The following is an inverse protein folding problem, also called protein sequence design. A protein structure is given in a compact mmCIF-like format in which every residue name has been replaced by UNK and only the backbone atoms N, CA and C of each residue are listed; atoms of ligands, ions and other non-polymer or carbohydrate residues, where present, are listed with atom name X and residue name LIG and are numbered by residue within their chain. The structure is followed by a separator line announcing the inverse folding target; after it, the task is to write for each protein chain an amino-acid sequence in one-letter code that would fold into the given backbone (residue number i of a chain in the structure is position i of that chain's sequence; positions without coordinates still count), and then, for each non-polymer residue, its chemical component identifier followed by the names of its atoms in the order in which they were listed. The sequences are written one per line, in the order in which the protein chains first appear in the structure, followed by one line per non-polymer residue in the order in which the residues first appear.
data_IF_294421848230
#
_entry.id   IF_294421848230
#
_cell.length_a   1.000
_cell.length_b   1.000
_cell.length_c   1.000
_cell.angle_alpha   90.00
_cell.angle_beta   90.00
_cell.angle_gamma   90.00
#
_symmetry.space_group_name_H-M   'P 1'
#
loop_
_entity.id
_entity.type
_entity.pdbx_description
1 polymer ?
#
# COMPACT_ATOMS: atom_id res chain seq x y z
N UNK A 1 12.89 9.87 -28.41
CA UNK A 1 13.59 8.58 -28.75
C UNK A 1 12.32 6.93 -28.55
N UNK A 2 11.57 6.87 -29.81
CA UNK A 2 10.72 5.98 -29.85
C UNK A 2 11.70 4.40 -29.44
N UNK A 3 11.39 3.72 -27.82
CA UNK A 3 11.52 2.46 -28.15
C UNK A 3 10.67 1.81 -28.20
N UNK A 4 9.93 1.49 -29.32
CA UNK A 4 8.95 0.82 -30.34
C UNK A 4 10.03 -0.44 -29.62
N UNK A 5 9.72 -1.43 -28.50
CA UNK A 5 9.88 -3.09 -28.45
C UNK A 5 8.88 -3.55 -29.39
N UNK A 6 10.08 -3.83 -30.14
CA UNK A 6 9.07 -5.04 -31.79
C UNK A 6 8.28 -6.23 -30.88
N UNK A 7 7.22 -6.95 -31.29
CA UNK A 7 6.25 -7.43 -30.96
C UNK A 7 7.13 -9.28 -30.02
N UNK A 8 8.07 -9.62 -30.06
CA UNK A 8 8.99 -10.79 -29.89
C UNK A 8 8.67 -10.83 -28.07
N UNK A 9 8.48 -9.99 -27.11
CA UNK A 9 8.39 -9.89 -25.54
C UNK A 9 7.27 -10.79 -25.20
N UNK A 10 7.17 -12.28 -25.41
CA UNK A 10 6.67 -13.17 -24.34
C UNK A 10 7.68 -13.57 -23.40
N UNK A 11 6.95 -13.77 -22.26
CA UNK A 11 7.46 -14.01 -21.22
C UNK A 11 8.28 -15.31 -20.90
N UNK A 12 9.41 -15.29 -20.66
CA UNK A 12 10.21 -16.49 -20.27
C UNK A 12 9.28 -17.49 -19.61
N UNK A 13 9.74 -19.21 -19.80
CA UNK A 13 9.26 -20.20 -19.21
C UNK A 13 9.27 -19.49 -18.24
N UNK A 14 10.06 -19.55 -16.99
CA UNK A 14 9.88 -19.56 -15.66
C UNK A 14 8.94 -18.26 -15.61
N UNK A 15 8.91 -17.48 -15.78
CA UNK A 15 7.84 -16.15 -15.65
C UNK A 15 6.27 -16.38 -15.79
N UNK A 16 6.14 -17.64 -16.93
CA UNK A 16 4.90 -17.53 -17.54
C UNK A 16 4.41 -19.28 -15.89
N UNK A 17 5.51 -19.80 -15.98
CA UNK A 17 5.03 -21.19 -15.09
C UNK A 17 4.81 -20.09 -13.21
N UNK A 18 5.75 -18.97 -13.15
CA UNK A 18 5.15 -18.53 -11.90
C UNK A 18 3.93 -17.45 -11.91
N UNK A 19 4.02 -16.85 -12.66
CA UNK A 19 1.95 -16.39 -13.27
C UNK A 19 1.28 -17.09 -13.05
N UNK A 20 1.22 -18.80 -13.64
CA UNK A 20 0.37 -19.55 -13.71
C UNK A 20 0.29 -20.41 -11.96
N UNK A 21 1.32 -20.64 -11.39
CA UNK A 21 1.57 -20.84 -10.04
C UNK A 21 0.21 -19.80 -9.54
N UNK A 22 1.16 -18.00 -9.74
CA UNK A 22 0.26 -17.07 -9.14
C UNK A 22 -1.36 -17.15 -8.75
N UNK A 23 -1.85 -17.44 -10.49
CA UNK A 23 -3.33 -17.42 -10.58
C UNK A 23 -3.98 -18.41 -10.40
N UNK A 24 -3.41 -19.67 -10.39
CA UNK A 24 -3.80 -20.92 -10.14
C UNK A 24 -4.10 -20.65 -8.36
N UNK A 25 -3.58 -19.56 -7.59
CA UNK A 25 -3.78 -19.77 -6.41
C UNK A 25 -3.05 -20.98 -5.51
N UNK A 26 -1.46 -21.42 -6.27
CA UNK A 26 -1.12 -22.57 -5.74
C UNK A 26 -0.26 -22.58 -4.24
N UNK A 27 0.09 -21.20 -4.29
CA UNK A 27 0.93 -20.49 -2.56
C UNK A 27 -0.03 -20.45 -1.74
N UNK A 28 -1.45 -21.05 -1.87
CA UNK A 28 -2.60 -21.20 -0.88
C UNK A 28 -2.08 -22.67 0.21
N UNK A 29 -1.35 -23.14 -0.33
CA UNK A 29 -0.90 -24.63 -0.17
C UNK A 29 -0.09 -23.90 1.26
N UNK A 30 0.68 -23.12 1.15
CA UNK A 30 1.53 -22.91 2.22
C UNK A 30 1.12 -22.03 3.40
N UNK A 31 0.01 -21.63 3.01
CA UNK A 31 -0.92 -20.80 4.31
C UNK A 31 -1.47 -22.26 5.17
N UNK A 32 -1.23 -22.06 6.70
CA UNK A 32 -2.10 -22.46 7.53
C UNK A 32 -2.73 -21.38 8.32
N UNK A 33 -3.48 -22.05 9.09
CA UNK A 33 -4.78 -21.13 9.90
C UNK A 33 -3.43 -20.93 11.62
N UNK A 34 -3.74 -19.86 11.48
CA UNK A 34 -2.96 -19.35 12.60
C UNK A 34 -3.87 -18.83 13.60
N UNK A 35 -3.98 -18.65 14.76
CA UNK A 35 -4.88 -18.29 15.99
C UNK A 35 -4.29 -17.63 17.04
N UNK A 36 -3.96 -16.67 17.62
CA UNK A 36 -3.80 -16.10 18.93
C UNK A 36 -4.73 -15.68 19.59
N UNK A 37 -4.69 -15.33 21.08
CA UNK A 37 -5.99 -14.81 21.78
C UNK A 37 -4.86 -13.39 22.27
N UNK A 38 -4.64 -12.45 21.21
CA UNK A 38 -4.32 -10.98 22.12
C UNK A 38 -4.82 -10.77 23.11
N UNK A 39 -6.17 -10.75 22.85
CA UNK A 39 -6.94 -9.71 24.16
C UNK A 39 -6.86 -10.25 25.58
N UNK A 40 -6.65 -12.17 25.26
CA UNK A 40 -6.60 -12.28 26.60
C UNK A 40 -5.27 -12.16 26.68
N UNK A 41 -4.02 -12.61 26.20
CA UNK A 41 -2.80 -12.10 26.39
C UNK A 41 -2.48 -10.67 27.18
N UNK A 42 -2.86 -9.90 26.50
CA UNK A 42 -2.35 -8.68 26.61
C UNK A 42 -3.29 -7.62 28.35
N UNK A 43 -4.54 -9.06 28.45
CA UNK A 43 -5.57 -8.20 29.63
C UNK A 43 -4.78 -8.45 31.06
N UNK A 44 -4.59 -7.40 31.61
CA UNK A 44 -3.83 -7.18 32.91
C UNK A 44 -2.96 -6.46 33.11
N UNK A 45 -2.15 -6.54 31.62
CA UNK A 45 -1.14 -5.96 31.07
C UNK A 45 -0.69 -4.64 31.38
N UNK A 46 -0.32 -4.09 31.98
CA UNK A 46 -0.17 -2.08 31.96
C UNK A 46 0.46 -1.89 30.58
N UNK A 47 -0.22 -2.27 29.13
CA UNK A 47 0.22 -2.05 27.81
C UNK A 47 -0.76 -0.92 27.05
N UNK A 48 -0.03 0.54 26.61
CA UNK A 48 -0.83 1.01 25.43
C UNK A 48 -1.15 0.53 24.36
N UNK A 49 -2.14 1.36 23.54
CA UNK A 49 -2.42 0.58 22.35
C UNK A 49 -1.32 0.85 21.41
N UNK A 50 -0.43 1.28 21.27
CA UNK A 50 1.18 1.44 20.49
C UNK A 50 1.48 0.08 20.71
N UNK A 51 2.03 -0.13 21.56
CA UNK A 51 2.58 -1.12 22.32
C UNK A 51 1.92 -2.58 22.17
N UNK A 52 0.31 -2.99 22.29
CA UNK A 52 -0.17 -3.39 22.08
C UNK A 52 0.03 -4.17 20.42
N UNK A 53 -0.29 -3.07 19.50
CA UNK A 53 -0.41 -3.30 17.75
C UNK A 53 0.97 -3.83 17.85
N UNK A 54 2.37 -3.03 18.54
CA UNK A 54 4.10 -3.53 17.92
C UNK A 54 4.15 -5.08 18.81
N UNK A 55 2.99 -5.43 19.67
CA UNK A 55 3.62 -6.63 19.97
C UNK A 55 3.05 -7.73 19.01
N UNK A 56 1.79 -7.37 18.94
CA UNK A 56 0.86 -8.49 18.12
C UNK A 56 1.45 -8.42 16.92
N UNK A 57 2.05 -7.17 16.11
CA UNK A 57 2.92 -7.55 14.58
C UNK A 57 3.81 -7.98 14.96
N UNK A 58 5.13 -8.00 15.59
CA UNK A 58 5.86 -9.10 16.11
C UNK A 58 5.55 -10.58 16.34
N UNK A 59 4.56 -10.43 17.32
CA UNK A 59 4.08 -12.48 17.60
C UNK A 59 3.28 -12.87 16.10
N UNK A 60 2.90 -11.93 15.14
CA UNK A 60 2.55 -12.20 13.84
C UNK A 60 3.64 -12.63 13.00
N UNK A 61 4.88 -11.96 13.17
CA UNK A 61 6.11 -12.03 11.83
C UNK A 61 6.46 -13.32 12.47
N UNK A 62 6.90 -13.92 13.86
CA UNK A 62 7.03 -15.13 14.24
C UNK A 62 6.32 -16.08 14.08
N UNK A 63 4.57 -16.06 13.57
CA UNK A 63 4.03 -16.89 13.21
C UNK A 63 4.29 -17.25 11.69
N UNK A 64 4.90 -16.24 10.80
CA UNK A 64 5.33 -15.93 9.42
C UNK A 64 6.59 -17.21 9.04
N UNK A 65 5.84 -17.99 8.25
CA UNK A 65 7.07 -19.13 7.70
C UNK A 65 7.81 -18.69 6.54
N UNK A 66 8.87 -18.54 6.63
CA UNK A 66 9.26 -18.24 5.15
C UNK A 66 9.79 -19.10 4.23
N UNK A 67 8.86 -18.82 2.78
CA UNK A 67 8.75 -19.65 1.91
C UNK A 67 9.92 -18.84 0.94
N UNK A 68 11.15 -20.04 0.31
CA UNK A 68 11.80 -19.19 -0.77
C UNK A 68 11.91 -20.47 -1.81
N UNK A 69 11.55 -20.06 -3.20
CA UNK A 69 11.74 -20.86 -4.22
C UNK A 69 13.21 -20.55 -4.87
N UNK A 70 13.81 -21.70 -5.35
CA UNK A 70 15.90 -21.88 -5.69
C UNK A 70 15.74 -20.80 -7.14
N UNK A 71 14.38 -20.49 -7.90
CA UNK A 71 14.59 -19.99 -9.28
C UNK A 71 14.15 -18.40 -9.46
N UNK A 72 13.89 -17.91 -7.30
CA UNK A 72 13.23 -16.62 -7.58
C UNK A 72 13.97 -15.39 -7.52
N UNK A 73 13.41 -14.17 -8.19
CA UNK A 73 14.39 -13.13 -7.30
C UNK A 73 13.68 -11.99 -6.88
N UNK A 74 12.38 -12.24 -6.20
CA UNK A 74 11.93 -11.26 -5.71
C UNK A 74 10.73 -12.14 -4.42
N UNK A 75 11.45 -12.87 -3.29
CA UNK A 75 10.75 -13.50 -2.33
C UNK A 75 9.64 -13.15 -1.26
N UNK A 76 8.30 -13.82 -1.11
CA UNK A 76 7.38 -13.34 -0.12
C UNK A 76 6.23 -14.22 -0.15
N UNK A 77 6.16 -15.17 0.34
CA UNK A 77 4.41 -15.10 0.46
C UNK A 77 4.02 -15.32 1.54
N UNK A 78 2.49 -15.31 1.69
CA UNK A 78 1.87 -15.23 2.72
C UNK A 78 1.82 -16.60 3.25
N UNK A 79 2.44 -16.91 4.32
CA UNK A 79 1.94 -18.31 5.04
C UNK A 79 0.93 -18.28 6.25
N UNK A 80 0.03 -17.19 6.82
CA UNK A 80 -0.75 -16.62 8.00
C UNK A 80 -1.83 -16.22 7.02
N UNK A 81 -2.70 -16.95 7.53
CA UNK A 81 -4.18 -16.07 6.86
C UNK A 81 -4.81 -14.95 7.73
N UNK A 82 -4.28 -15.09 9.22
CA UNK A 82 -5.36 -13.81 9.41
C UNK A 82 -4.36 -13.14 10.46
N UNK A 83 -4.61 -11.77 10.68
CA UNK A 83 -3.48 -11.64 12.33
C UNK A 83 -5.07 -11.38 12.77
N UNK A 84 -5.18 -11.59 13.96
CA UNK A 84 -6.24 -11.40 15.11
C UNK A 84 -6.22 -10.16 15.77
N UNK A 85 -7.29 -9.45 16.12
CA UNK A 85 -7.68 -8.66 16.61
C UNK A 85 -7.12 -8.38 18.21
N UNK A 86 -6.43 -7.14 18.28
CA UNK A 86 -5.17 -7.32 19.72
C UNK A 86 -5.73 -6.40 20.84
N UNK A 87 -7.04 -6.15 20.52
CA UNK A 87 -7.73 -5.37 21.72
C UNK A 87 -9.50 -5.05 21.74
N UNK A 88 -10.20 -5.23 22.52
CA UNK A 88 -11.27 -5.31 22.77
C UNK A 88 -12.06 -3.56 22.31
N UNK A 89 -13.08 -3.09 21.49
CA UNK A 89 -13.56 -2.44 21.03
C UNK A 89 -13.76 -1.07 21.74
N UNK A 90 -13.87 -1.42 22.92
CA UNK A 90 -14.65 -0.12 24.03
C UNK A 90 -13.32 -0.13 25.01
N UNK A 91 -12.43 -1.32 25.22
CA UNK A 91 -11.05 -0.88 25.75
C UNK A 91 -10.32 0.26 24.61
N UNK A 92 -10.19 0.05 23.54
CA UNK A 92 -9.33 0.24 22.35
C UNK A 92 -10.12 2.33 23.18
N UNK A 93 -11.62 2.39 22.43
CA UNK A 93 -11.86 4.05 22.37
C UNK A 93 -11.62 4.67 23.91
N UNK A 94 -11.73 3.99 25.07
CA UNK A 94 -11.67 4.34 26.15
C UNK A 94 -9.82 4.99 26.28
N UNK A 95 -9.07 4.01 26.14
CA UNK A 95 -7.61 4.05 25.83
C UNK A 95 -7.36 5.80 25.05
N UNK A 96 -7.97 5.45 24.03
CA UNK A 96 -7.95 6.85 22.95
C UNK A 96 -8.92 8.09 23.23
N UNK A 97 -9.48 8.14 24.43
CA UNK A 97 -10.46 8.82 25.13
C UNK A 97 -11.21 9.39 23.92
N UNK A 98 -11.56 8.26 23.25
CA UNK A 98 -13.08 8.69 22.26
C UNK A 98 -14.30 8.64 22.69
N UNK A 99 -15.34 8.85 22.30
CA UNK A 99 -17.32 8.61 22.31
C UNK A 99 -17.55 7.35 22.41
N UNK A 100 -18.36 6.80 22.58
CA UNK A 100 -18.42 5.17 22.46
C UNK A 100 -18.89 5.15 20.86
N UNK A 101 -19.93 6.11 20.22
CA UNK A 101 -20.14 5.90 19.35
C UNK A 101 -18.99 6.41 17.92
N UNK A 102 -17.82 6.87 18.44
CA UNK A 102 -16.51 6.75 17.70
C UNK A 102 -16.23 5.31 16.73
N UNK A 103 -16.05 5.96 15.73
CA UNK A 103 -15.59 5.05 15.15
C UNK A 103 -13.61 4.27 14.76
N UNK A 104 -13.49 3.12 14.81
CA UNK A 104 -12.10 2.66 15.41
C UNK A 104 -11.77 2.06 14.11
N UNK A 105 -10.68 2.85 13.11
CA UNK A 105 -10.51 2.57 11.75
C UNK A 105 -8.89 2.40 11.79
N UNK A 106 -8.41 0.86 10.64
CA UNK A 106 -7.02 0.63 10.62
C UNK A 106 -7.00 2.01 10.04
N UNK A 107 -5.28 2.30 9.88
CA UNK A 107 -4.49 3.24 8.81
C UNK A 107 -5.19 2.66 7.13
N UNK A 108 -5.85 3.29 6.47
CA UNK A 108 -5.63 3.01 4.97
C UNK A 108 -5.11 3.88 4.24
N UNK A 109 -5.25 3.54 2.92
CA UNK A 109 -4.76 4.77 1.65
C UNK A 109 -3.42 5.51 1.97
N UNK A 110 -2.39 4.44 2.15
CA UNK A 110 -1.50 5.25 2.88
C UNK A 110 -0.34 4.91 1.52
N UNK A 111 0.63 5.96 1.39
CA UNK A 111 1.33 6.06 0.89
C UNK A 111 3.10 6.46 1.43
N UNK A 112 3.55 5.63 2.21
CA UNK A 112 4.84 5.59 2.93
C UNK A 112 6.03 6.78 2.02
N UNK A 113 6.98 7.07 2.36
CA UNK A 113 8.02 7.59 1.88
C UNK A 113 8.95 6.47 1.59
N UNK A 114 8.47 5.95 0.21
CA UNK A 114 9.32 4.73 -0.13
C UNK A 114 10.93 5.00 -0.37
N UNK A 115 11.34 6.15 -0.99
CA UNK A 115 12.63 6.51 -1.15
C UNK A 115 13.34 6.82 -0.16
N UNK A 116 13.09 7.41 0.91
CA UNK A 116 13.65 7.28 2.34
C UNK A 116 13.37 5.59 2.66
N UNK A 117 13.13 4.69 2.72
CA UNK A 117 12.88 3.25 3.29
C UNK A 117 14.16 3.14 2.18
N UNK A 118 14.33 3.01 0.42
CA UNK A 118 15.45 2.48 -0.03
C UNK A 118 16.64 2.90 0.31
N UNK A 119 16.93 4.20 0.72
CA UNK A 119 17.95 4.94 0.78
C UNK A 119 18.35 4.66 2.26
N UNK A 120 17.66 5.15 3.30
CA UNK A 120 18.31 4.49 4.69
C UNK A 120 18.00 3.34 5.23
N UNK A 121 16.87 2.61 4.93
CA UNK A 121 16.89 1.22 5.55
C UNK A 121 16.29 1.87 6.86
N UNK A 122 15.74 0.73 7.87
CA UNK A 122 15.12 0.74 8.89
C UNK A 122 16.38 0.83 9.72
N UNK A 123 17.03 0.91 10.03
CA UNK A 123 18.61 1.22 11.02
C UNK A 123 18.39 2.50 11.17
N UNK A 124 18.26 3.33 10.15
CA UNK A 124 18.54 4.93 10.24
C UNK A 124 16.76 4.94 10.99
N UNK A 125 15.74 4.36 11.02
CA UNK A 125 14.59 5.00 11.69
C UNK A 125 14.77 4.21 13.28
N UNK A 126 15.39 2.85 13.54
CA UNK A 126 15.63 2.25 14.63
C UNK A 126 16.78 3.38 15.85
N UNK A 127 17.81 4.12 14.91
CA UNK A 127 18.71 4.91 15.43
C UNK A 127 18.05 6.16 15.82
N UNK A 128 17.06 7.05 15.27
CA UNK A 128 16.27 7.96 15.61
C UNK A 128 15.53 7.54 17.02
N UNK A 129 14.45 6.47 17.12
CA UNK A 129 13.79 5.74 17.55
C UNK A 129 14.43 6.13 19.44
N UNK A 130 15.91 5.15 19.55
CA UNK A 130 16.81 5.48 19.94
C UNK A 130 17.47 6.58 20.97
N UNK A 131 18.25 7.49 19.71
CA UNK A 131 18.32 8.83 19.73
C UNK A 131 16.54 9.60 20.90
N UNK A 132 15.70 9.29 20.59
CA UNK A 132 14.46 10.57 21.04
C UNK A 132 14.04 9.31 22.17
N UNK A 133 14.15 8.20 22.27
CA UNK A 133 13.95 7.37 23.83
C UNK A 133 14.78 7.97 24.81
N UNK A 134 15.83 8.15 24.96
CA UNK A 134 17.09 8.77 25.62
C UNK A 134 16.75 10.55 25.79
N UNK A 135 15.42 10.96 25.17
CA UNK A 135 15.65 12.57 25.45
C UNK A 135 14.17 12.49 26.18
N UNK A 136 13.59 11.66 25.84
CA UNK A 136 11.92 11.99 26.14
C UNK A 136 11.35 11.03 27.33
N UNK A 137 10.91 12.32 28.23
CA UNK A 137 10.27 12.06 29.37
C UNK A 137 8.88 11.30 29.47
N UNK A 138 8.31 12.02 28.07
CA UNK A 138 6.61 11.61 28.09
C UNK A 138 6.46 10.82 27.78
N UNK A 139 5.60 9.74 28.21
CA UNK A 139 4.70 8.83 28.81
C UNK A 139 4.22 7.84 26.99
N UNK A 140 3.24 8.58 26.71
CA UNK A 140 2.89 8.69 25.21
C UNK A 140 3.90 8.73 24.19
N UNK A 141 5.21 9.54 23.87
CA UNK A 141 6.02 9.58 23.42
C UNK A 141 6.59 8.70 23.24
N UNK A 142 6.98 8.15 24.75
CA UNK A 142 8.07 6.86 24.89
C UNK A 142 7.39 5.60 24.36
N UNK A 143 5.79 5.34 24.75
CA UNK A 143 5.29 4.03 24.64
C UNK A 143 5.15 4.16 22.72
N UNK A 144 4.80 4.68 22.09
CA UNK A 144 4.98 5.28 20.61
C UNK A 144 6.18 4.59 20.22
N UNK A 145 7.99 4.89 20.85
CA UNK A 145 9.13 5.04 20.07
C UNK A 145 9.89 3.68 20.28
N UNK A 146 9.14 2.91 21.51
CA UNK A 146 9.01 1.67 22.10
C UNK A 146 8.29 0.90 21.02
N UNK A 147 7.40 1.12 20.78
CA UNK A 147 6.26 0.24 19.76
C UNK A 147 7.31 0.14 18.59
N UNK A 148 7.19 1.33 17.89
CA UNK A 148 8.75 1.23 16.70
C UNK A 148 9.70 0.89 16.55
N UNK A 149 10.52 0.74 17.99
CA UNK A 149 11.36 -0.40 18.16
C UNK A 149 10.89 -1.72 17.78
N UNK A 150 10.39 -1.85 18.65
CA UNK A 150 9.58 -3.52 18.71
C UNK A 150 9.26 -4.25 17.26
N UNK A 151 8.41 -3.17 16.34
CA UNK A 151 8.44 -3.21 15.18
C UNK A 151 9.14 -3.45 13.96
N UNK A 152 10.64 -2.85 14.24
CA UNK A 152 11.17 -2.68 13.43
C UNK A 152 12.48 -3.77 13.23
N UNK A 153 12.49 -4.33 14.72
CA UNK A 153 13.27 -5.58 15.55
C UNK A 153 12.34 -6.71 14.77
N UNK A 154 11.30 -6.84 14.95
CA UNK A 154 10.16 -7.97 14.53
C UNK A 154 10.43 -7.97 12.52
N UNK A 155 10.42 -7.02 11.91
CA UNK A 155 10.90 -6.89 10.48
C UNK A 155 12.80 -7.22 10.05
N UNK A 156 13.93 -7.09 11.39
CA UNK A 156 15.05 -7.49 11.09
C UNK A 156 15.01 -8.56 11.60
N UNK A 157 14.52 -9.33 12.57
CA UNK A 157 13.97 -11.03 12.78
C UNK A 157 13.34 -11.91 11.38
N UNK A 158 12.37 -11.21 10.69
CA UNK A 158 12.03 -11.84 9.75
C UNK A 158 12.21 -11.67 8.64
N UNK A 159 13.44 -10.97 8.43
CA UNK A 159 14.41 -10.97 7.12
C UNK A 159 15.47 -11.78 7.26
N UNK A 160 16.35 -11.78 8.65
CA UNK A 160 17.48 -13.20 9.17
C UNK A 160 17.06 -14.73 8.80
N UNK A 161 15.20 -14.44 9.15
CA UNK A 161 14.67 -15.91 8.98
C UNK A 161 14.42 -15.79 7.87
N UNK A 162 14.24 -15.33 6.67
CA UNK A 162 14.18 -15.46 5.08
C UNK A 162 15.66 -15.51 4.48
N UNK A 163 16.64 -14.55 4.88
CA UNK A 163 18.50 -15.16 4.40
C UNK A 163 18.06 -16.57 4.90
N UNK A 164 18.14 -17.09 5.84
CA UNK A 164 18.07 -18.70 6.46
C UNK A 164 17.67 -19.21 5.41
N UNK A 165 16.47 -19.25 5.16
CA UNK A 165 15.26 -20.21 4.10
C UNK A 165 15.97 -20.22 2.69
N UNK A 166 16.29 -18.71 2.31
CA UNK A 166 16.83 -18.37 1.07
C UNK A 166 18.37 -19.48 0.55
N UNK A 167 19.60 -19.57 1.91
CA UNK A 167 20.25 -20.17 1.80
C UNK A 167 20.26 -21.74 2.09
N UNK A 168 19.10 -22.36 2.66
CA UNK A 168 18.76 -23.52 3.00
C UNK A 168 17.81 -24.09 1.66
N UNK A 169 17.66 -23.28 0.60
CA UNK A 169 16.83 -23.71 -0.81
C UNK A 169 17.91 -22.91 -2.10
N UNK A 170 19.03 -22.79 -1.77
CA UNK A 170 20.57 -22.76 -2.97
C UNK A 170 20.08 -21.75 -3.12
N UNK A 171 19.03 -20.50 -3.20
CA UNK A 171 18.22 -19.22 -3.76
C UNK A 171 19.87 -18.00 -3.22
N UNK A 172 21.19 -17.85 -3.14
CA UNK A 172 22.11 -17.15 -2.72
C UNK A 172 21.65 -15.54 -3.15
N UNK A 173 21.22 -15.32 -4.12
CA UNK A 173 20.64 -13.74 -4.77
C UNK A 173 19.20 -13.25 -3.71
N UNK A 174 18.79 -14.36 -3.42
CA UNK A 174 17.83 -13.86 -2.57
C UNK A 174 18.23 -13.57 -1.01
N UNK A 175 19.21 -14.37 -0.84
CA UNK A 175 19.72 -14.48 0.73
C UNK A 175 20.33 -13.30 0.75
N UNK A 176 21.38 -12.74 -0.18
CA UNK A 176 22.02 -11.29 -0.25
C UNK A 176 21.10 -10.18 -0.11
N UNK A 177 19.99 -10.14 -1.00
CA UNK A 177 19.25 -8.81 -0.70
C UNK A 177 19.03 -9.03 0.55
N UNK A 178 18.38 -10.26 1.42
CA UNK A 178 17.60 -10.16 2.88
C UNK A 178 18.76 -10.17 3.86
N UNK A 179 20.03 -10.19 3.39
CA UNK A 179 21.40 -9.88 4.40
C UNK A 179 21.19 -7.97 4.74
N UNK A 180 21.07 -8.06 3.65
CA UNK A 180 20.61 -5.74 3.04
C UNK A 180 19.51 -5.53 3.77
N UNK A 181 18.53 -6.16 3.38
CA UNK A 181 16.74 -5.18 2.88
C UNK A 181 15.87 -5.96 3.89
N UNK A 182 15.30 -4.99 4.32
CA UNK A 182 14.44 -4.10 4.77
C UNK A 182 15.65 -3.04 5.62
N UNK A 183 16.43 -3.75 6.35
CA UNK A 183 17.54 -3.09 7.20
C UNK A 183 18.35 -2.10 6.90
N UNK A 184 18.77 -2.19 6.10
CA UNK A 184 20.04 -1.17 5.25
C UNK A 184 19.53 -0.77 3.98
N UNK A 185 19.56 0.46 4.06
CA UNK A 185 19.67 1.06 2.10
C UNK A 185 19.88 0.56 1.20
N UNK A 186 18.98 -0.64 0.02
CA UNK A 186 19.14 -0.69 -1.29
C UNK A 186 20.00 -0.40 -1.52
N UNK A 187 21.19 -1.13 -2.56
CA UNK A 187 21.81 -0.54 -3.38
C UNK A 187 21.95 -1.21 -5.01
N UNK A 188 20.84 -2.46 -5.30
CA UNK A 188 20.75 -2.85 -6.43
C UNK A 188 19.19 -2.62 -6.49
N UNK A 189 18.64 -2.94 -8.03
CA UNK A 189 17.44 -2.71 -8.49
C UNK A 189 16.25 -3.92 -7.67
N UNK A 190 17.37 -5.17 -7.61
CA UNK A 190 16.60 -6.22 -6.87
C UNK A 190 16.32 -6.21 -5.07
N UNK A 191 17.12 -5.81 -4.25
CA UNK A 191 17.47 -4.98 -3.38
C UNK A 191 16.38 -4.24 -3.35
N UNK A 192 15.92 -3.41 -3.69
CA UNK A 192 14.53 -2.31 -3.65
C UNK A 192 13.70 -2.93 -4.09
N UNK A 193 13.13 -3.59 -4.97
CA UNK A 193 12.55 -4.45 -4.99
C UNK A 193 11.65 -5.13 -4.15
N UNK A 194 12.80 -6.53 -3.67
CA UNK A 194 13.05 -6.99 -2.57
C UNK A 194 11.97 -6.43 -1.07
N UNK A 195 12.90 -5.39 -0.58
CA UNK A 195 13.02 -4.27 0.41
C UNK A 195 11.15 -3.55 0.46
N UNK A 196 10.55 -3.30 -0.85
CA UNK A 196 9.49 -2.51 -0.97
C UNK A 196 8.52 -3.87 -0.85
N UNK A 197 8.82 -5.16 -1.46
CA UNK A 197 7.89 -5.87 -1.45
C UNK A 197 7.44 -6.62 0.00
N UNK A 198 8.21 -7.21 0.61
CA UNK A 198 8.32 -7.51 2.14
C UNK A 198 7.89 -6.11 2.70
N UNK A 199 7.94 -4.72 3.00
CA UNK A 199 7.09 -4.06 3.56
C UNK A 199 6.08 -3.78 3.17
N UNK A 200 5.30 -4.11 1.53
CA UNK A 200 4.12 -3.69 1.73
C UNK A 200 3.59 -4.90 2.35
N UNK A 201 4.10 -6.05 2.02
CA UNK A 201 2.76 -6.94 2.77
C UNK A 201 3.07 -6.58 4.33
N UNK A 202 3.85 -6.47 5.13
CA UNK A 202 3.93 -6.61 6.77
C UNK A 202 2.91 -4.98 6.82
N UNK A 203 2.67 -4.21 6.03
CA UNK A 203 2.33 -2.94 6.40
C UNK A 203 0.69 -3.61 6.63
N UNK A 204 0.23 -4.78 5.97
CA UNK A 204 -0.94 -5.22 5.81
C UNK A 204 -1.16 -5.92 6.99
N UNK A 205 0.32 -6.60 7.53
CA UNK A 205 -0.09 -7.75 8.54
C UNK A 205 0.06 -6.13 9.87
N UNK A 206 0.56 -5.59 9.89
CA UNK A 206 0.15 -4.08 10.60
C UNK A 206 -0.85 -3.76 10.67
N UNK A 207 -2.36 -3.91 10.14
CA UNK A 207 -3.46 -3.84 9.93
C UNK A 207 -3.76 -2.53 8.79
N UNK A 208 -2.50 -1.97 8.22
CA UNK A 208 -2.86 -1.44 6.86
C UNK A 208 -3.56 -1.62 5.65
N UNK A 209 -4.14 -1.04 5.21
CA UNK A 209 -4.76 -1.38 4.04
C UNK A 209 -4.90 -0.03 3.12
N UNK A 210 -4.81 -1.33 2.03
CA UNK A 210 -4.73 -0.37 0.68
C UNK A 210 -3.20 0.41 0.41
N UNK A 211 -2.41 -0.01 0.76
CA UNK A 211 -1.23 0.49 0.19
C UNK A 211 -0.68 1.15 -1.18
N UNK A 212 -0.40 2.79 -1.55
CA UNK A 212 0.08 2.66 -2.54
C UNK A 212 1.44 2.56 -2.43
N UNK A 213 1.78 2.34 -3.77
CA UNK A 213 3.56 2.19 -3.97
C UNK A 213 3.77 3.60 -4.84
N UNK A 214 3.42 4.20 -4.77
CA UNK A 214 3.87 5.70 -5.25
C UNK A 214 4.54 5.88 -6.52
N UNK A 215 5.37 6.57 -6.51
CA UNK A 215 6.20 7.10 -8.38
C UNK A 215 7.21 6.05 -8.07
N UNK A 216 6.65 4.81 -8.26
CA UNK A 216 7.85 3.84 -8.87
C UNK A 216 8.91 3.91 -9.55
N UNK A 217 8.13 4.65 -10.70
CA UNK A 217 9.17 4.86 -11.65
C UNK A 217 10.27 6.15 -11.68
N UNK A 218 10.02 6.51 -10.29
CA UNK A 218 10.70 7.99 -10.52
C UNK A 218 11.58 6.85 -9.21
N UNK A 219 11.65 6.50 -7.97
CA UNK A 219 12.33 6.53 -7.17
C UNK A 219 13.17 4.88 -7.34
N UNK A 220 12.67 4.30 -8.28
CA UNK A 220 13.28 3.21 -9.01
C UNK A 220 14.04 3.52 -9.74
N UNK A 221 14.18 4.30 -10.19
CA UNK A 221 15.54 4.45 -11.63
C UNK A 221 16.37 5.05 -11.34
N UNK A 222 16.92 5.34 -10.39
CA UNK A 222 18.45 5.69 -9.80
C UNK A 222 19.46 4.23 -9.75
N UNK A 223 18.53 3.40 -8.76
CA UNK A 223 19.05 2.33 -8.99
C UNK A 223 19.05 1.12 -9.82
N UNK A 224 17.97 1.06 -10.87
CA UNK A 224 18.18 0.77 -12.62
C UNK A 224 19.16 1.38 -13.47
N UNK A 225 19.36 2.73 -13.24
CA UNK A 225 20.49 3.39 -14.12
C UNK A 225 21.80 2.70 -13.42
N UNK A 226 21.85 2.93 -12.25
CA UNK A 226 23.21 2.77 -11.45
C UNK A 226 23.92 1.06 -11.85
N UNK A 227 22.59 0.08 -11.99
CA UNK A 227 22.67 -1.52 -12.37
C UNK A 227 23.03 -1.36 -13.81
N UNK A 228 22.06 -1.02 -14.63
CA UNK A 228 22.97 -1.02 -15.84
C UNK A 228 24.17 -0.68 -16.43
N UNK A 229 24.39 1.03 -16.07
CA UNK A 229 25.49 1.72 -15.98
C UNK A 229 27.42 0.52 -15.37
N UNK A 230 27.04 0.02 -14.23
CA UNK A 230 27.89 -1.40 -13.82
C UNK A 230 27.77 -2.62 -14.64
N UNK A 231 26.93 -2.44 -15.51
CA UNK A 231 26.75 -4.10 -16.16
C UNK A 231 26.29 -5.40 -15.28
N UNK A 232 25.75 -4.67 -14.70
CA UNK A 232 24.89 -5.81 -13.51
C UNK A 232 24.11 -6.06 -13.38
N UNK A 233 23.09 -5.69 -14.54
CA UNK A 233 21.91 -6.05 -15.25
C UNK A 233 21.82 -5.48 -16.54
N UNK A 234 21.16 -6.03 -17.40
CA UNK A 234 20.86 -5.90 -18.98
C UNK A 234 19.20 -5.21 -18.80
N UNK A 235 18.68 -4.88 -19.72
CA UNK A 235 17.09 -4.41 -20.26
C UNK A 235 16.28 -5.25 -19.62
N UNK A 236 16.67 -6.46 -20.75
CA UNK A 236 16.17 -7.84 -20.90
C UNK A 236 15.69 -8.26 -19.10
N UNK A 237 16.94 -8.51 -18.35
CA UNK A 237 17.35 -8.46 -17.11
C UNK A 237 15.81 -8.22 -15.92
N UNK A 238 16.07 -6.60 -16.33
CA UNK A 238 15.40 -5.51 -15.65
C UNK A 238 13.95 -5.51 -15.66
N UNK A 239 13.48 -6.38 -16.95
CA UNK A 239 12.49 -6.43 -17.84
C UNK A 239 11.34 -7.51 -17.10
N UNK A 240 12.43 -8.83 -16.72
CA UNK A 240 12.34 -9.70 -15.91
C UNK A 240 11.89 -9.82 -14.67
N UNK A 241 13.02 -8.93 -14.15
CA UNK A 241 12.92 -8.81 -12.55
C UNK A 241 11.60 -7.80 -12.19
N UNK A 242 11.02 -6.47 -13.30
CA UNK A 242 9.45 -5.88 -12.89
C UNK A 242 8.90 -7.17 -12.98
N UNK A 243 8.55 -7.73 -14.10
CA UNK A 243 7.47 -9.18 -14.56
C UNK A 243 6.96 -9.81 -12.65
N UNK A 244 8.86 -10.54 -12.59
CA UNK A 244 8.64 -11.14 -11.29
C UNK A 244 8.09 -10.66 -10.19
N UNK A 245 8.64 -9.35 -10.05
CA UNK A 245 7.96 -8.18 -8.83
C UNK A 245 6.42 -8.09 -9.21
N UNK A 246 5.76 -7.53 -9.84
CA UNK A 246 4.59 -7.23 -9.80
C UNK A 246 3.94 -8.62 -9.96
N UNK A 247 4.30 -9.99 -10.16
CA UNK A 247 3.53 -11.11 -9.93
C UNK A 247 3.55 -11.14 -8.67
N UNK A 248 4.54 -11.17 -7.52
CA UNK A 248 4.74 -11.16 -6.57
C UNK A 248 3.75 -10.32 -5.89
N UNK A 249 3.23 -9.18 -5.76
CA UNK A 249 1.98 -8.78 -5.20
C UNK A 249 0.97 -9.17 -5.64
N UNK A 250 0.35 -10.33 -6.75
CA UNK A 250 -0.84 -10.89 -7.16
C UNK A 250 -0.37 -12.08 -5.86
N UNK A 251 -0.04 -12.38 -4.93
CA UNK A 251 0.21 -13.81 -3.88
C UNK A 251 -0.47 -13.28 -2.81
N UNK A 252 -1.13 -12.19 -2.36
CA UNK A 252 -1.83 -11.43 -1.29
C UNK A 252 -3.03 -10.94 -1.28
N UNK A 253 -3.30 -11.98 -2.57
CA UNK A 253 -5.05 -11.24 -3.13
C UNK A 253 -6.32 -11.56 -2.19
N UNK A 254 -5.59 -12.21 -0.70
CA UNK A 254 -6.64 -12.33 -0.01
C UNK A 254 -6.58 -11.31 1.31
N UNK A 255 -5.66 -10.53 1.34
CA UNK A 255 -5.76 -9.18 2.31
C UNK A 255 -6.69 -8.31 2.31
N UNK A 256 -7.45 -8.36 1.27
CA UNK A 256 -8.63 -7.61 1.17
C UNK A 256 -9.92 -8.52 0.44
N UNK A 257 -10.87 -9.06 1.76
CA UNK A 257 -12.27 -9.40 1.34
C UNK A 257 -13.18 -8.64 1.30
N UNK A 258 -13.94 -9.28 -0.37
CA UNK A 258 -14.80 -8.85 -0.93
C UNK A 258 -14.33 -8.68 -2.51
N UNK A 259 -13.12 -8.50 -3.16
CA UNK A 259 -12.70 -8.06 -4.09
C UNK A 259 -12.07 -9.42 -4.81
N UNK A 260 -12.18 -8.93 -6.10
CA UNK A 260 -11.27 -10.47 -6.93
C UNK A 260 -10.30 -10.53 -6.87
N UNK A 261 -9.54 -11.54 -7.24
CA UNK A 261 -8.31 -12.26 -7.14
C UNK A 261 -7.44 -10.82 -7.36
N UNK A 262 -6.34 -10.85 -6.95
CA UNK A 262 -5.07 -9.71 -7.11
C UNK A 262 -5.38 -7.88 -7.00
N UNK A 263 -6.92 -7.85 -6.19
CA UNK A 263 -7.24 -6.78 -6.02
C UNK A 263 -6.82 -6.38 -4.83
N UNK A 264 -5.66 -6.13 -4.24
CA UNK A 264 -5.69 -5.55 -2.80
C UNK A 264 -5.77 -4.08 -2.99
N UNK A 265 -5.58 -3.14 -3.87
CA UNK A 265 -5.19 -1.67 -3.88
C UNK A 265 -4.14 -1.15 -3.65
N UNK A 266 -3.22 -1.93 -4.46
CA UNK A 266 -1.66 -1.36 -4.45
C UNK A 266 -2.02 -1.39 -5.67
N UNK A 267 -1.55 0.69 -5.72
CA UNK A 267 -1.86 1.46 -7.01
C UNK A 267 -0.06 2.25 -7.17
N UNK A 268 0.25 2.02 -8.24
CA UNK A 268 1.66 2.67 -8.98
C UNK A 268 1.16 3.77 -9.37
N UNK A 269 1.94 5.21 -9.93
CA UNK A 269 1.99 5.90 -10.28
C UNK A 269 3.16 6.34 -11.08
N UNK A 270 2.79 6.36 -12.26
CA UNK A 270 3.63 6.86 -13.37
C UNK A 270 3.84 8.14 -13.73
N UNK A 271 4.62 8.54 -14.62
CA UNK A 271 4.89 9.58 -14.84
C UNK A 271 4.86 11.51 -14.92
N UNK A 272 3.76 12.12 -15.67
CA UNK A 272 3.56 13.45 -14.85
C UNK A 272 4.84 14.20 -14.82
N UNK A 273 4.67 15.25 -13.73
CA UNK A 273 5.73 16.00 -13.67
C UNK A 273 6.54 15.93 -12.06
N UNK A 274 8.00 15.87 -12.17
CA UNK A 274 8.98 16.41 -10.80
C UNK A 274 8.21 17.33 -9.84
N UNK A 275 8.62 17.46 -8.63
CA UNK A 275 8.65 18.73 -7.78
C UNK A 275 8.86 19.97 -8.63
N UNK A 276 9.69 20.25 -9.55
CA UNK A 276 10.11 21.63 -9.92
C UNK A 276 9.14 22.08 -11.28
N UNK A 277 8.44 20.86 -11.66
CA UNK A 277 7.50 20.91 -12.70
C UNK A 277 7.94 20.59 -14.03
N UNK A 278 9.09 19.93 -14.07
CA UNK A 278 9.61 19.28 -14.84
C UNK A 278 8.87 17.85 -15.59
N UNK A 279 8.87 17.32 -16.54
CA UNK A 279 8.62 16.32 -17.16
C UNK A 279 9.16 15.25 -16.87
N UNK A 280 8.70 13.90 -15.91
CA UNK A 280 9.23 13.39 -15.17
C UNK A 280 9.28 11.72 -15.65
N UNK A 281 8.81 11.07 -17.05
CA UNK A 281 8.69 10.29 -18.05
C UNK A 281 9.55 10.21 -18.16
N UNK A 282 10.24 8.36 -18.07
CA UNK A 282 11.29 7.77 -17.99
C UNK A 282 11.19 6.34 -18.38
N UNK A 283 12.26 5.56 -19.01
CA UNK A 283 12.25 3.75 -19.53
C UNK A 283 11.57 3.01 -18.01
N UNK A 284 10.94 3.18 -17.50
CA UNK A 284 10.66 3.08 -15.98
C UNK A 284 9.06 2.95 -16.55
N UNK A 285 8.74 4.28 -16.53
CA UNK A 285 7.17 4.50 -17.09
C UNK A 285 7.02 3.73 -18.25
N UNK A 286 7.99 3.41 -19.04
CA UNK A 286 7.38 2.42 -20.26
C UNK A 286 7.23 0.80 -19.87
N UNK A 287 8.08 0.84 -19.03
CA UNK A 287 9.18 -0.74 -19.19
C UNK A 287 7.20 -1.45 -17.75
N UNK A 288 7.05 -0.75 -17.29
CA UNK A 288 6.18 -1.09 -15.96
C UNK A 288 4.95 -1.34 -16.75
N UNK A 289 4.26 -0.68 -17.80
CA UNK A 289 3.09 -0.54 -18.63
C UNK A 289 3.47 -1.38 -19.41
N UNK A 290 4.29 -1.75 -19.99
CA UNK A 290 4.38 -3.20 -20.92
C UNK A 290 4.18 -4.23 -20.01
N UNK A 291 4.87 -4.32 -19.19
CA UNK A 291 4.97 -5.72 -17.95
C UNK A 291 3.52 -5.82 -17.61
N UNK A 292 2.61 -4.83 -17.45
CA UNK A 292 1.58 -5.26 -16.65
C UNK A 292 0.75 -5.21 -17.74
N UNK A 293 0.66 -5.18 -19.08
CA UNK A 293 0.31 -5.35 -20.67
C UNK A 293 0.52 -7.21 -20.51
N UNK A 294 1.59 -7.86 -20.30
CA UNK A 294 2.24 -8.60 -20.69
C UNK A 294 1.79 -10.07 -20.10
N UNK A 295 1.07 -9.03 -18.47
CA UNK A 295 1.15 -10.35 -17.01
C UNK A 295 -0.01 -10.44 -17.00
N UNK A 296 -0.64 -9.44 -17.58
CA UNK A 296 -2.61 -9.16 -17.29
C UNK A 296 -2.79 -9.67 -16.00
N UNK A 297 -2.52 -9.32 -14.87
CA UNK A 297 -2.46 -9.33 -13.42
C UNK A 297 -3.05 -7.83 -12.87
N UNK A 298 -3.60 -7.74 -11.99
CA UNK A 298 -4.42 -6.75 -11.39
C UNK A 298 -3.40 -5.94 -10.53
N UNK A 299 -2.82 -6.75 -9.00
CA UNK A 299 -1.69 -5.57 -8.87
C UNK A 299 -0.10 -6.18 -9.32
N UNK A 300 -0.08 -4.74 -9.15
CA UNK A 300 -0.09 -3.55 -8.98
C UNK A 300 -0.69 -2.52 -10.14
N UNK A 301 -2.11 -1.87 -9.42
CA UNK A 301 -2.76 -1.41 -10.21
C UNK A 301 -1.83 -0.14 -11.21
N UNK A 302 -1.69 0.16 -12.53
CA UNK A 302 -1.12 1.51 -12.94
C UNK A 302 -2.56 2.65 -13.13
N UNK A 303 -1.77 3.41 -12.57
CA UNK A 303 -2.11 4.88 -12.64
C UNK A 303 -1.41 5.63 -13.51
N UNK A 304 -1.68 6.28 -14.60
CA UNK A 304 -0.43 7.58 -15.55
C UNK A 304 -1.30 8.95 -15.32
N UNK A 305 0.08 9.68 -15.07
CA UNK A 305 -0.07 11.02 -14.94
C UNK A 305 0.06 11.53 -15.99
N UNK A 306 -1.11 12.21 -16.57
CA UNK A 306 -0.68 12.86 -17.83
C UNK A 306 -1.11 14.47 -18.01
N UNK A 307 -0.60 15.27 -19.18
CA UNK A 307 -0.95 16.57 -19.15
C UNK A 307 -0.73 16.94 -20.43
N UNK A 308 -0.89 18.28 -21.27
CA UNK A 308 -0.58 18.52 -22.28
C UNK A 308 0.53 18.04 -23.18
N UNK A 309 1.91 18.08 -22.07
CA UNK A 309 2.95 17.51 -22.50
C UNK A 309 3.28 16.19 -22.81
N UNK A 310 2.53 15.62 -22.16
CA UNK A 310 2.33 14.16 -22.46
C UNK A 310 2.95 13.70 -23.33
N UNK A 311 3.98 12.19 -23.87
CA UNK A 311 4.28 12.14 -25.42
C UNK A 311 3.49 11.47 -25.61
N UNK A 312 3.30 11.57 -27.54
CA UNK A 312 2.44 10.96 -27.69
C UNK A 312 2.41 8.92 -27.67
N UNK A 313 4.15 9.01 -27.89
CA UNK A 313 4.02 7.59 -27.68
C UNK A 313 3.90 6.68 -26.47
N UNK A 314 4.07 7.50 -25.37
CA UNK A 314 3.29 6.89 -24.12
C UNK A 314 1.99 7.24 -23.98
N UNK A 315 1.39 7.86 -24.56
CA UNK A 315 -0.19 7.84 -24.53
C UNK A 315 -0.37 6.26 -25.28
N UNK A 316 -0.12 6.16 -26.51
CA UNK A 316 0.13 4.84 -27.48
C UNK A 316 0.04 3.39 -26.41
N UNK A 317 1.24 3.54 -25.90
CA UNK A 317 1.97 2.47 -25.02
C UNK A 317 0.31 2.61 -24.05
N UNK A 318 -0.17 3.47 -23.34
CA UNK A 318 -0.98 3.63 -22.20
C UNK A 318 -2.65 2.67 -23.08
N UNK A 319 -2.68 3.43 -23.86
CA UNK A 319 -3.42 2.98 -24.76
C UNK A 319 -3.69 1.60 -25.27
N UNK A 320 -2.76 0.72 -25.57
CA UNK A 320 -2.15 -0.58 -25.69
C UNK A 320 -2.46 -1.26 -24.08
N UNK A 321 -2.39 -0.85 -23.28
CA UNK A 321 -2.33 -1.47 -21.92
C UNK A 321 -4.26 -1.43 -21.65
N UNK A 322 -4.84 -0.09 -21.73
CA UNK A 322 -6.18 0.16 -21.80
C UNK A 322 -6.87 -1.24 -22.60
N UNK A 323 -6.33 -1.44 -23.69
CA UNK A 323 -7.10 -2.27 -24.23
C UNK A 323 -6.95 -3.83 -24.03
N UNK A 324 -6.53 -4.25 -23.38
CA UNK A 324 -6.31 -5.81 -22.09
C UNK A 324 -7.09 -5.50 -21.86
N UNK A 325 -8.07 -4.49 -21.08
CA UNK A 325 -9.63 -5.05 -20.47
C UNK A 325 -9.41 -5.23 -18.88
N UNK A 326 -8.26 -4.63 -18.35
CA UNK A 326 -7.93 -4.81 -16.89
C UNK A 326 -8.54 -3.55 -15.74
N UNK A 327 -9.17 -2.83 -16.83
CA UNK A 327 -9.56 -1.08 -16.07
C UNK A 327 -8.91 -0.05 -15.87
N UNK A 328 -7.24 -0.71 -16.15
CA UNK A 328 -6.29 0.73 -15.94
C UNK A 328 -5.25 0.42 -17.22
N UNK A 329 -4.31 1.46 -17.65
CA UNK A 329 -4.08 2.72 -16.66
C UNK A 329 -4.85 3.59 -16.37
N UNK A 330 -5.92 4.34 -14.73
CA UNK A 330 -6.32 4.86 -14.74
C UNK A 330 -5.47 6.20 -14.84
N UNK A 331 -6.01 6.99 -15.29
CA UNK A 331 -5.42 8.42 -16.09
C UNK A 331 -5.89 9.61 -14.93
N UNK A 332 -4.63 10.52 -14.65
CA UNK A 332 -5.13 11.29 -13.71
C UNK A 332 -4.49 13.28 -14.81
N UNK A 333 -5.51 13.83 -14.34
CA UNK A 333 -4.75 14.51 -15.33
C UNK A 333 -3.83 16.20 -14.64
N UNK A 334 -2.57 16.08 -14.37
CA UNK A 334 -1.85 16.60 -13.63
C UNK A 334 -2.91 18.41 -13.57
N UNK A 335 -2.93 19.31 -15.15
CA UNK A 335 -3.70 20.36 -15.08
C UNK A 335 -4.90 20.43 -14.35
N UNK A 336 -5.30 19.39 -14.17
CA UNK A 336 -6.63 19.44 -13.33
C UNK A 336 -6.22 18.98 -11.35
N UNK A 337 -5.98 18.62 -11.26
CA UNK A 337 -5.23 17.65 -10.11
C UNK A 337 -4.50 18.64 -9.12
N UNK A 338 -3.43 18.95 -9.66
CA UNK A 338 -2.41 19.86 -8.97
C UNK A 338 -3.27 21.03 -8.36
N UNK A 339 -3.97 22.24 -9.19
CA UNK A 339 -4.10 23.26 -9.07
C UNK A 339 -5.67 22.61 -8.20
N UNK A 340 -6.38 21.49 -7.97
CA UNK A 340 -7.58 21.53 -7.04
C UNK A 340 -6.75 21.11 -5.95
N UNK A 341 -5.22 20.13 -5.44
CA UNK A 341 -4.29 20.01 -4.49
C UNK A 341 -4.26 21.34 -3.70
N UNK A 342 -3.66 22.34 -4.80
CA UNK A 342 -3.26 23.64 -4.29
C UNK A 342 -4.43 24.20 -3.35
N UNK A 343 -5.55 24.36 -4.41
CA UNK A 343 -6.62 24.74 -3.88
C UNK A 343 -6.89 24.73 -2.40
N UNK A 344 -6.92 23.55 -1.93
CA UNK A 344 -7.48 22.67 -1.12
C UNK A 344 -6.28 22.68 0.22
N UNK A 345 -4.98 23.42 0.08
CA UNK A 345 -4.27 24.13 0.98
C UNK A 345 -2.81 23.82 0.83
N UNK A 346 -2.57 22.13 -0.40
CA UNK A 346 -1.10 22.03 -0.72
C UNK A 346 -0.37 22.92 -1.02
N UNK A 347 0.98 22.44 -0.48
CA UNK A 347 1.83 23.20 -0.84
C UNK A 347 1.94 22.60 -2.50
N UNK A 348 2.55 23.81 -3.39
CA UNK A 348 2.30 23.20 -4.81
C UNK A 348 3.64 22.39 -4.85
N UNK A 349 4.75 21.91 -4.30
CA UNK A 349 5.78 21.12 -4.14
C UNK A 349 4.65 19.75 -3.65
N UNK A 350 4.20 19.69 -2.90
CA UNK A 350 3.47 18.49 -2.60
C UNK A 350 2.57 18.34 -3.29
N UNK A 351 1.42 19.31 -3.74
CA UNK A 351 0.69 18.83 -4.71
C UNK A 351 1.51 18.34 -6.21
N UNK A 352 2.30 18.62 -6.97
CA UNK A 352 2.95 17.93 -7.66
C UNK A 352 3.64 16.38 -7.14
N UNK A 353 3.94 16.34 -6.41
CA UNK A 353 4.29 14.97 -5.67
C UNK A 353 2.65 14.09 -5.29
N UNK A 354 1.96 13.83 -5.77
CA UNK A 354 1.02 13.58 -5.60
C UNK A 354 0.78 11.99 -6.07
N UNK A 355 0.25 11.09 -5.13
CA UNK A 355 -0.01 9.96 -5.98
C UNK A 355 -1.36 8.96 -5.47
N UNK A 356 -1.69 8.01 -6.27
CA UNK A 356 -3.29 7.30 -5.75
C UNK A 356 -2.79 6.03 -4.88
N UNK A 357 -3.49 6.12 -3.95
CA UNK A 357 -3.34 4.71 -3.16
C UNK A 357 -5.21 4.79 -3.20
N UNK A 358 -5.30 2.72 -3.73
CA UNK A 358 -6.52 1.96 -3.65
C UNK A 358 -6.64 2.35 -5.13
N UNK A 359 -7.97 3.31 -5.21
CA UNK A 359 -8.24 3.38 -6.73
C UNK A 359 -8.31 4.91 -6.90
N UNK A 360 -8.81 6.04 -6.82
CA UNK A 360 -8.70 7.27 -7.14
C UNK A 360 -8.57 8.15 -5.60
N UNK A 361 -8.24 7.76 -4.36
CA UNK A 361 -7.64 8.51 -3.35
C UNK A 361 -6.08 9.17 -3.54
N UNK A 362 -6.26 10.56 -3.67
CA UNK A 362 -5.11 11.42 -3.78
C UNK A 362 -4.60 11.88 -2.78
N UNK A 363 -3.06 10.91 -2.59
CA UNK A 363 -2.48 11.36 -1.60
C UNK A 363 -1.08 11.90 -1.30
N UNK A 364 -0.36 12.50 -0.69
CA UNK A 364 0.93 13.15 -0.48
C UNK A 364 1.59 12.08 0.01
N UNK A 365 2.80 11.79 -1.10
CA UNK A 365 3.58 10.04 0.04
C UNK A 365 3.77 10.77 1.04
N UNK A 366 4.04 9.89 2.56
CA UNK A 366 4.77 10.28 3.53
C UNK A 366 3.58 11.64 4.38
N UNK A 367 2.71 12.34 3.69
CA UNK A 367 2.19 13.00 4.43
C UNK A 367 1.13 12.78 4.84
N UNK A 368 0.27 12.07 4.32
CA UNK A 368 -1.17 12.06 4.80
C UNK A 368 -1.88 10.54 4.42
N UNK A 369 -3.05 10.30 4.86
CA UNK A 369 -3.46 9.57 4.54
C UNK A 369 -4.65 9.81 4.07
N UNK A 370 -5.45 8.95 3.60
CA UNK A 370 -7.12 9.14 2.86
C UNK A 370 -8.47 8.40 3.51
N UNK A 371 -9.45 8.83 4.01
CA UNK A 371 -10.38 7.97 4.68
C UNK A 371 -11.23 7.93 3.72
N UNK A 372 -11.03 6.79 3.25
CA UNK A 372 -12.32 6.24 2.12
C UNK A 372 -12.98 4.59 2.42
N UNK A 373 -14.26 4.77 1.71
CA UNK A 373 -15.19 3.85 2.41
C UNK A 373 -15.45 3.66 3.80
N UNK A 374 -15.57 5.04 4.75
CA UNK A 374 -16.24 4.83 5.47
C UNK A 374 -18.12 4.90 5.42
N UNK A 375 -18.57 5.38 4.62
CA UNK A 375 -19.64 5.36 4.43
C UNK A 375 -20.08 5.54 2.80
N UNK A 376 -21.62 4.85 2.58
CA UNK A 376 -22.16 5.13 1.50
C UNK A 376 -23.35 5.53 1.52
N UNK A 377 -23.61 6.47 0.38
CA UNK A 377 -25.34 6.72 0.35
C UNK A 377 -25.71 5.85 -0.64
N UNK A 378 -26.49 5.49 0.10
CA UNK A 378 -26.99 4.60 -1.35
C UNK A 378 -28.18 4.57 -2.41
N UNK A 379 -28.25 5.08 -3.30
CA UNK A 379 -28.91 5.56 -4.26
C UNK A 379 -30.00 5.00 -4.93
N UNK A 380 -29.71 3.56 -4.90
CA UNK A 380 -30.64 2.45 -5.44
C UNK A 380 -31.83 2.33 -3.98
N UNK A 381 -31.40 2.38 -3.05
CA UNK A 381 -32.14 2.53 -1.71
C UNK A 381 -33.14 3.16 -1.53
N UNK A 382 -32.62 4.45 -1.40
CA UNK A 382 -33.46 6.12 -1.72
C UNK A 382 -34.55 5.67 -2.86
N UNK A 383 -34.55 5.25 -3.83
CA UNK A 383 -35.03 5.05 -4.91
C UNK A 383 -36.20 3.82 -4.73
N UNK A 384 -35.76 2.92 -4.23
CA UNK A 384 -36.63 1.72 -4.03
C UNK A 384 -37.65 2.24 -2.40
N UNK A 385 -37.29 2.62 -1.95
CA UNK A 385 -38.06 3.48 -0.32
C UNK A 385 -38.82 4.19 -0.87
N UNK A 386 -38.47 5.06 -1.93
CA UNK A 386 -39.29 6.21 -2.51
C UNK A 386 -40.67 5.19 -3.46
N UNK A 387 -40.01 4.23 -4.07
CA UNK A 387 -41.04 3.75 -5.02
C UNK A 387 -42.15 2.82 -3.89
N UNK A 388 -41.67 2.27 -3.43
CA UNK A 388 -42.02 1.73 -2.05
C UNK A 388 -43.66 2.30 -0.85
N UNK A 389 -42.75 3.68 -0.98
CA UNK A 389 -44.07 4.97 -0.53
C UNK A 389 -44.75 5.28 -1.51
N UNK A 390 -44.49 5.65 -2.73
CA UNK A 390 -45.19 5.95 -3.67
C UNK A 390 -46.41 5.08 -4.05
N UNK A 391 -46.16 3.98 -4.31
CA UNK A 391 -47.08 2.94 -4.88
C UNK A 391 -48.60 2.97 -3.58
N UNK A 392 -47.46 3.42 -2.23
CA UNK A 392 -49.27 3.22 -1.24
C UNK A 392 -49.68 4.34 -1.48
N UNK A 393 -49.41 5.29 -2.34
CA UNK A 393 -50.30 6.44 -2.35
C UNK A 393 -51.46 6.74 -3.61
N UNK A 394 -52.61 7.37 -3.22
CA UNK A 394 -53.50 7.36 -4.51
C UNK A 394 -53.04 8.46 -6.03
N UNK A 395 -52.48 9.91 -5.16
CA UNK A 395 -52.04 10.66 -6.17
C UNK A 395 -50.45 10.34 -6.40
N UNK A 396 -49.85 9.53 -6.95
CA UNK A 396 -48.14 9.52 -7.23
C UNK A 396 -47.91 10.38 -8.65
N UNK A 397 -47.30 11.77 -8.27
CA UNK A 397 -46.90 12.22 -8.99
C UNK A 397 -45.30 12.40 -9.21
N UNK A 398 -44.57 12.53 -10.24
CA UNK A 398 -42.95 12.54 -10.76
C UNK A 398 -42.31 13.58 -9.28
N UNK A 399 -42.98 15.05 -9.09
CA UNK A 399 -42.49 15.67 -7.74
C UNK A 399 -42.26 15.16 -6.81
N UNK A 400 -43.31 14.58 -6.25
CA UNK A 400 -43.52 13.89 -4.75
C UNK A 400 -42.44 12.75 -4.71
N UNK A 401 -42.34 11.84 -5.69
CA UNK A 401 -41.40 10.94 -6.33
C UNK A 401 -39.34 11.48 -6.02
N UNK A 402 -39.77 12.58 -6.61
CA UNK A 402 -38.02 13.59 -6.62
C UNK A 402 -37.82 13.73 -5.13
N UNK A 403 -38.97 14.21 -4.35
CA UNK A 403 -38.48 14.79 -3.16
C UNK A 403 -38.50 13.52 -2.27
N UNK A 404 -39.42 12.50 -2.13
CA UNK A 404 -39.28 11.36 -1.23
C UNK A 404 -37.57 10.78 -1.44
N UNK A 405 -36.93 10.82 -2.72
CA UNK A 405 -35.71 10.28 -3.08
C UNK A 405 -34.93 11.53 -2.29
N UNK A 406 -34.58 12.99 -2.37
CA UNK A 406 -33.90 13.69 -2.12
C UNK A 406 -34.01 13.81 -0.12
N UNK A 407 -35.27 13.43 -0.43
CA UNK A 407 -35.27 13.55 1.82
C UNK A 407 -34.68 12.12 2.21
N UNK A 408 -34.71 11.06 1.52
CA UNK A 408 -34.23 10.03 1.54
C UNK A 408 -32.68 9.74 1.70
N UNK A 409 -32.31 10.76 0.70
CA UNK A 409 -30.49 10.94 0.76
C UNK A 409 -30.00 11.67 1.69
N UNK A 410 -30.72 13.03 2.16
CA UNK A 410 -30.62 13.76 3.14
C UNK A 410 -30.73 13.19 4.10
N UNK A 411 -31.59 12.09 4.72
CA UNK A 411 -31.67 11.27 5.87
C UNK A 411 -30.40 10.75 5.62
N UNK A 412 -29.98 10.07 4.98
CA UNK A 412 -28.18 8.73 4.83
C UNK A 412 -27.23 10.11 5.47
N UNK A 413 -27.16 11.06 4.62
CA UNK A 413 -26.19 11.97 4.58
C UNK A 413 -25.82 12.58 5.88
N UNK A 414 -26.95 12.93 6.86
CA UNK A 414 -27.23 13.19 8.14
C UNK A 414 -27.04 12.23 9.16
N UNK A 415 -27.43 11.32 8.40
CA UNK A 415 -26.85 9.97 9.49
C UNK A 415 -25.25 9.73 9.47
N UNK A 416 -24.89 9.97 8.44
CA UNK A 416 -23.32 9.75 8.17
C UNK A 416 -22.53 10.85 9.31
N UNK A 417 -23.30 12.09 8.64
CA UNK A 417 -22.53 13.23 9.42
C UNK A 417 -22.71 13.10 11.14
N UNK A 418 -23.70 12.44 11.41
CA UNK A 418 -23.59 12.01 13.07
C UNK A 418 -22.16 10.60 13.41
N UNK A 419 -22.50 10.59 12.42
CA UNK A 419 -20.84 8.80 12.53
C UNK A 419 -19.81 9.68 12.42
N UNK A 420 -19.99 10.95 12.55
CA UNK A 420 -18.28 11.29 11.38
C UNK A 420 -17.13 11.69 12.55
N UNK A 421 -17.10 10.93 13.98
CA UNK A 421 -16.22 10.64 15.01
C UNK A 421 -15.02 9.25 14.24
N UNK A 422 -14.09 9.74 13.27
CA UNK A 422 -12.91 8.94 13.31
C UNK A 422 -12.23 8.63 13.94
N UNK A 423 -11.47 7.62 14.52
CA UNK A 423 -10.03 7.90 15.16
C UNK A 423 -9.54 6.36 14.39
N UNK A 424 -7.85 6.58 14.36
CA UNK A 424 -7.11 5.44 13.70
C UNK A 424 -6.65 4.55 14.39
N UNK A 425 -6.35 3.71 14.65
CA UNK A 425 -5.98 2.36 15.77
C UNK A 425 -4.31 2.78 15.49
N UNK A 426 -3.54 2.56 16.26
CA UNK A 426 -2.32 2.76 16.43
C UNK A 426 -1.71 2.03 15.31
N UNK A 427 -0.59 1.89 14.33
CA UNK A 427 0.38 1.83 13.66
C UNK A 427 1.87 2.14 13.73
N UNK A 428 2.68 1.43 14.63
CA UNK A 428 3.95 2.07 14.89
C UNK A 428 4.72 1.22 13.01
N UNK A 429 4.44 0.54 12.68
CA UNK A 429 5.14 0.30 11.59
C UNK A 429 4.41 1.38 10.10
N UNK A 430 3.45 1.44 9.98
CA UNK A 430 3.14 2.57 9.09
C UNK A 430 3.38 3.92 9.11
N UNK A 431 3.83 4.80 10.35
CA UNK A 431 4.18 5.50 11.19
C UNK A 431 6.11 5.54 10.73
N UNK A 432 6.36 4.81 10.40
CA UNK A 432 8.02 5.02 10.39
C UNK A 432 9.19 5.80 9.06
N UNK A 433 7.65 5.72 8.33
CA UNK A 433 8.52 7.10 7.08
C UNK A 433 7.28 7.47 6.78
N UNK A 434 6.43 8.16 7.70
CA UNK A 434 5.49 9.10 7.62
C UNK A 434 6.01 9.71 7.97
N UNK A 435 6.16 11.57 7.60
CA UNK A 435 6.79 12.87 7.75
C UNK A 435 6.67 13.18 9.11
N UNK A 436 7.47 13.42 9.80
CA UNK A 436 7.31 14.24 11.21
C UNK A 436 6.94 12.90 12.27
N UNK A 437 6.57 11.77 11.96
CA UNK A 437 5.66 10.97 12.92
C UNK A 437 6.59 10.91 14.28
N UNK A 438 8.14 10.45 13.90
CA UNK A 438 9.47 9.74 14.61
C UNK A 438 9.94 11.08 15.05
N UNK A 439 10.53 12.02 14.45
CA UNK A 439 10.94 13.64 14.97
C UNK A 439 9.76 14.39 15.99
N UNK A 440 8.40 14.09 15.46
CA UNK A 440 7.61 14.37 17.26
C UNK A 440 7.20 13.45 18.11
N UNK A 441 7.91 12.11 17.80
CA UNK A 441 7.42 10.84 18.69
C UNK A 441 5.74 10.82 18.88
N UNK A 442 4.71 10.99 17.72
CA UNK A 442 3.65 10.81 18.00
C UNK A 442 3.29 9.74 16.60
N UNK A 443 2.01 9.09 16.94
CA UNK A 443 1.26 8.35 15.83
C UNK A 443 0.85 9.70 15.19
N UNK A 444 0.76 9.93 13.65
CA UNK A 444 -0.41 10.55 12.80
C UNK A 444 -1.53 10.46 13.26
N UNK A 445 -2.31 11.63 13.90
CA UNK A 445 -3.37 11.68 14.18
C UNK A 445 -4.16 12.81 12.91
N UNK A 446 -4.80 12.32 11.89
CA UNK A 446 -5.42 13.30 11.43
C UNK A 446 -6.78 13.72 12.25
N UNK A 447 -6.80 15.07 11.80
CA UNK A 447 -7.32 15.60 12.90
C UNK A 447 -8.81 16.68 11.06
#
# INVERSE_FOLDING_TARGET
IGFIWKEKNVLNKRLRELRDFTQKRLFKKYRHDWTFDFVGEFKGKNLSLEKRAALAFKISCEALEPIVFPDEKISFVRTVNNVPAYYEPKEAKKALGVEKDAVLHPLNNLTINWEKLLNEGLSGRLELCREKLSKTKDKQKRDFLEAAVIVIEAVANLAERYEAAAEAAGNHSVAESFRRVPLYGAKTLQEAMQSIRLMSALLYYAGCAHIGLGRMDQYLYPFYLRDLQRKTLTKEQARDLFAEFFISFNRDSDTYFGVQQGDNGQTVMLGGCDGEGNPAVNELTYLMMEVSKDLKLIDPKINLRIDRNTPDDLLKTACMLTECGLGFPQYSNDEVVIPALVKNGYSLEDARNYTVAACWEFVIPSKGVEIVNKSAVSFPYAVHRAFKLAVKLPLFSKFLFRQLIKWDMWRQIRHIQKVCDIHFLPCPLGCLFVDGALEQAFQVSLR
#
